data_IF_915457965808
#
_entry.id   IF_915457965808
#
_cell.length_a   1.000
_cell.length_b   1.000
_cell.length_c   1.000
_cell.angle_alpha   90.00
_cell.angle_beta   90.00
_cell.angle_gamma   90.00
#
_symmetry.space_group_name_H-M   'P 1'
#
loop_
_entity.id
_entity.type
_entity.pdbx_description
1 polymer ?
#
# COMPACT_ATOMS: atom_id res chain seq x y z
N UNK A 1 9.20 -3.19 8.39
CA UNK A 1 8.49 -2.42 7.78
C UNK A 1 8.83 -1.08 6.13
N UNK A 2 9.62 -0.55 7.27
CA UNK A 2 10.22 0.42 6.45
C UNK A 2 11.38 0.48 5.18
N UNK A 3 11.46 -0.96 4.91
CA UNK A 3 12.16 -1.78 3.81
C UNK A 3 11.01 -2.16 2.90
N UNK A 4 10.01 -2.46 3.22
CA UNK A 4 8.93 -2.56 2.25
C UNK A 4 8.18 -1.46 1.69
N UNK A 5 8.44 -0.56 2.55
CA UNK A 5 8.20 1.21 2.21
C UNK A 5 9.07 1.32 0.55
N UNK A 6 10.03 1.30 1.31
CA UNK A 6 11.69 1.76 -0.21
C UNK A 6 11.13 0.83 -1.12
N UNK A 7 11.25 -0.03 -1.49
CA UNK A 7 11.34 -1.53 -2.33
C UNK A 7 9.93 -1.98 -3.13
N UNK A 8 8.57 -1.32 -2.57
CA UNK A 8 8.01 -1.89 -3.39
C UNK A 8 7.49 -0.66 -4.31
N UNK A 9 6.92 -1.21 -5.32
CA UNK A 9 6.35 -0.57 -6.74
C UNK A 9 5.10 0.06 -6.47
N UNK A 10 4.31 -0.03 -5.59
CA UNK A 10 3.04 0.56 -5.22
C UNK A 10 2.96 1.21 -3.52
N UNK A 11 3.22 1.87 -3.27
CA UNK A 11 2.49 2.55 -1.88
C UNK A 11 1.78 3.43 -1.72
N UNK A 12 0.41 3.09 -1.40
CA UNK A 12 -0.60 4.11 -1.10
C UNK A 12 -1.31 3.89 0.10
N UNK A 13 -1.89 4.51 0.87
CA UNK A 13 -2.54 5.15 1.80
C UNK A 13 -4.42 4.35 1.29
N UNK A 14 -5.25 3.61 1.67
CA UNK A 14 -6.55 3.62 1.42
C UNK A 14 -7.02 2.81 2.32
N UNK A 15 -8.40 2.62 1.95
CA UNK A 15 -9.59 1.65 2.92
C UNK A 15 -9.81 0.66 2.22
N UNK A 16 -9.56 -0.64 3.10
CA UNK A 16 -10.33 -1.69 2.28
C UNK A 16 -12.00 -2.07 1.94
N UNK A 17 -12.22 -1.94 0.85
CA UNK A 17 -13.61 -2.35 0.24
C UNK A 17 -14.35 -3.56 -0.01
N UNK A 18 -13.36 -4.66 -0.34
CA UNK A 18 -13.88 -5.75 -0.58
C UNK A 18 -12.76 -7.03 -0.09
N UNK A 19 -13.06 -7.81 0.65
CA UNK A 19 -12.14 -8.98 1.04
C UNK A 19 -12.86 -10.80 0.80
N UNK A 20 -11.99 -11.27 -0.38
CA UNK A 20 -12.29 -12.58 -0.96
C UNK A 20 -11.05 -13.51 -0.14
N UNK A 21 -11.47 -14.76 0.20
CA UNK A 21 -10.50 -15.45 0.33
C UNK A 21 -10.53 -16.67 -0.25
N UNK A 22 -8.73 -16.74 -0.96
CA UNK A 22 -8.82 -17.95 -1.15
C UNK A 22 -8.17 -18.82 -0.89
N UNK A 23 -8.67 -19.35 0.18
CA UNK A 23 -8.53 -20.75 0.84
C UNK A 23 -7.15 -21.96 0.64
N UNK A 24 -7.63 -22.36 -1.01
CA UNK A 24 -6.43 -23.27 -1.78
C UNK A 24 -5.01 -22.54 -1.76
N UNK A 25 -5.03 -21.39 -1.81
CA UNK A 25 -3.31 -20.69 -2.13
C UNK A 25 -2.85 -19.81 -0.55
N UNK A 26 -3.76 -19.86 -0.21
CA UNK A 26 -3.43 -19.18 1.32
C UNK A 26 -3.40 -17.83 1.08
N UNK A 27 -4.18 -16.87 0.20
CA UNK A 27 -4.33 -15.77 0.21
C UNK A 27 -6.02 -15.36 0.41
N UNK A 28 -5.74 -14.02 0.66
CA UNK A 28 -6.86 -13.45 0.39
C UNK A 28 -6.83 -12.08 -0.88
N UNK A 29 -7.53 -12.23 -1.64
CA UNK A 29 -7.46 -10.84 -2.58
C UNK A 29 -8.56 -9.78 -1.90
N UNK A 30 -7.71 -8.94 -1.77
CA UNK A 30 -8.75 -6.91 -1.48
C UNK A 30 -8.41 -6.07 -2.42
N UNK A 31 -9.78 -6.07 -2.40
CA UNK A 31 -10.29 -4.22 -3.24
C UNK A 31 -9.73 -3.47 -2.10
N UNK A 32 -9.40 -2.46 -2.78
CA UNK A 32 -8.50 -1.44 -1.79
C UNK A 32 -8.91 0.45 -2.52
N UNK A 33 -9.62 0.52 -1.72
CA UNK A 33 -10.41 2.08 -2.46
C UNK A 33 -8.63 2.77 -1.77
N UNK A 34 -7.98 3.78 -3.01
CA UNK A 34 -7.04 4.58 -2.68
C UNK A 34 -7.57 6.01 -2.46
N UNK A 35 -6.97 6.24 -1.33
CA UNK A 35 -6.89 7.41 -0.40
C UNK A 35 -5.86 8.96 -0.90
N UNK A 36 -4.89 8.21 -1.01
CA UNK A 36 -3.74 8.96 -1.05
C UNK A 36 -2.54 7.89 -1.42
N UNK A 37 -1.36 8.44 -2.92
CA UNK A 37 -0.43 7.52 -3.08
C UNK A 37 0.61 8.10 -2.20
N UNK A 38 1.25 7.40 -1.40
CA UNK A 38 2.79 7.88 -0.59
C UNK A 38 4.02 7.66 -1.34
N UNK A 39 4.22 6.95 -2.88
CA UNK A 39 5.27 6.31 -3.28
C UNK A 39 4.86 5.85 -4.74
N UNK A 40 5.34 6.35 -5.62
CA UNK A 40 4.99 5.94 -7.22
C UNK A 40 6.63 5.52 -7.41
N UNK A 41 6.65 3.79 -7.90
CA UNK A 41 7.99 3.90 -8.35
C UNK A 41 7.99 4.44 -10.27
N UNK A 42 8.69 4.38 -10.05
CA UNK A 42 8.77 5.54 -11.75
C UNK A 42 8.67 4.39 -13.09
N UNK A 43 7.95 3.30 -12.44
CA UNK A 43 8.11 2.20 -14.15
C UNK A 43 6.75 2.44 -14.42
N UNK A 44 5.52 3.21 -14.21
CA UNK A 44 4.40 3.38 -15.18
C UNK A 44 4.19 4.44 -15.23
N UNK A 45 5.22 5.36 -15.50
CA UNK A 45 4.97 6.58 -16.57
C UNK A 45 4.77 6.19 -17.92
N UNK A 46 3.47 6.26 -18.44
CA UNK A 46 3.02 6.50 -19.48
C UNK A 46 2.79 8.00 -19.32
N UNK A 47 3.27 8.94 -19.97
CA UNK A 47 3.42 10.45 -19.89
C UNK A 47 1.60 10.73 -19.71
N UNK A 48 1.56 11.12 -18.72
CA UNK A 48 0.45 12.73 -18.63
C UNK A 48 1.11 13.29 -17.41
N UNK A 49 1.69 14.45 -18.42
CA UNK A 49 2.82 15.39 -17.80
C UNK A 49 1.78 16.51 -17.37
N UNK A 50 0.67 16.17 -16.72
CA UNK A 50 0.06 17.62 -15.98
C UNK A 50 0.21 17.45 -14.57
N UNK A 51 1.39 18.68 -14.18
CA UNK A 51 0.98 19.37 -12.91
C UNK A 51 -0.16 19.78 -12.85
N UNK A 52 -1.47 18.75 -11.69
CA UNK A 52 -2.39 19.18 -11.61
C UNK A 52 -2.68 18.30 -10.64
N UNK A 53 -3.28 18.63 -9.51
CA UNK A 53 -4.24 18.31 -8.73
C UNK A 53 -5.54 17.66 -8.91
N UNK A 54 -5.70 16.49 -10.09
CA UNK A 54 -6.74 15.95 -10.64
C UNK A 54 -7.24 14.96 -9.79
N UNK A 55 -8.40 15.10 -8.83
CA UNK A 55 -9.02 13.87 -9.01
C UNK A 55 -8.74 12.49 -9.20
N UNK A 56 -7.77 12.30 -8.90
CA UNK A 56 -7.71 10.23 -9.31
C UNK A 56 -8.90 9.81 -8.94
N UNK A 57 -9.45 9.39 -10.42
CA UNK A 57 -11.18 9.17 -10.08
C UNK A 57 -11.00 7.45 -9.40
N UNK A 58 -11.51 7.77 -7.65
CA UNK A 58 -11.35 6.97 -6.71
C UNK A 58 -10.70 5.43 -7.22
N UNK A 59 -9.70 5.08 -7.48
CA UNK A 59 -8.82 4.11 -8.26
C UNK A 59 -9.21 3.29 -7.14
N UNK A 60 -9.67 1.99 -7.31
CA UNK A 60 -9.79 0.54 -6.72
C UNK A 60 -8.64 0.04 -7.21
N UNK A 61 -7.71 -0.80 -5.97
CA UNK A 61 -6.84 -1.33 -6.53
C UNK A 61 -6.79 -2.62 -6.19
N UNK A 62 -6.45 -4.02 -6.93
CA UNK A 62 -6.71 -5.05 -6.29
C UNK A 62 -5.30 -6.01 -5.86
N UNK A 63 -5.55 -6.15 -4.82
CA UNK A 63 -4.23 -6.61 -3.93
C UNK A 63 -4.11 -8.36 -3.56
N UNK A 64 -3.09 -9.05 -3.55
CA UNK A 64 -2.58 -10.28 -2.49
C UNK A 64 -1.90 -10.01 -1.51
N UNK A 65 -2.91 -10.36 -0.20
CA UNK A 65 -2.43 -10.81 0.78
C UNK A 65 -2.45 -12.01 1.44
N UNK A 66 -1.29 -12.18 2.12
CA UNK A 66 -1.30 -13.69 2.87
C UNK A 66 -2.16 -14.00 4.09
N UNK A 67 -2.81 -15.02 4.12
CA UNK A 67 -4.36 -15.13 4.96
C UNK A 67 -3.48 -15.37 6.33
N UNK A 68 -2.28 -15.52 6.66
CA UNK A 68 -1.96 -15.36 8.29
C UNK A 68 -2.10 -13.80 8.64
N UNK A 69 -1.76 -12.77 7.54
CA UNK A 69 -2.40 -11.42 8.23
C UNK A 69 -3.22 -10.93 8.79
N UNK A 70 -4.68 -11.39 8.38
CA UNK A 70 -5.84 -12.13 8.81
C UNK A 70 -7.10 -10.64 8.28
N UNK A 71 -6.33 -9.93 7.54
CA UNK A 71 -7.15 -9.09 6.54
C UNK A 71 -8.46 -8.75 6.58
N UNK A 72 -9.02 -7.88 7.69
CA UNK A 72 -10.24 -7.49 7.69
C UNK A 72 -11.18 -6.38 7.73
N UNK A 73 -12.21 -6.45 6.84
CA UNK A 73 -12.67 -5.23 6.77
C UNK A 73 -13.21 -4.70 8.24
N UNK A 74 -12.71 -2.99 8.30
CA UNK A 74 -12.70 -2.46 9.63
C UNK A 74 -13.08 -1.08 9.07
N UNK A 75 -13.05 -0.38 10.49
CA UNK A 75 -12.98 1.44 10.04
C UNK A 75 -11.33 1.93 10.14
N UNK A 76 -11.05 2.82 9.30
CA UNK A 76 -9.82 3.39 8.82
C UNK A 76 -8.94 2.66 8.09
N UNK A 77 -7.82 3.30 7.51
CA UNK A 77 -7.34 4.04 6.50
C UNK A 77 -5.88 2.29 6.90
N UNK A 78 -5.00 2.43 5.90
CA UNK A 78 -3.92 1.36 6.15
C UNK A 78 -3.19 1.80 5.01
N UNK A 79 -1.73 1.27 5.03
CA UNK A 79 -0.74 2.08 4.52
C UNK A 79 -0.39 0.34 3.47
N UNK A 80 -0.55 0.23 2.42
CA UNK A 80 -0.55 -0.90 1.66
C UNK A 80 0.77 -0.69 0.54
N UNK A 81 1.91 -1.27 0.77
CA UNK A 81 3.21 -1.68 0.28
C UNK A 81 3.32 -3.00 -0.53
N UNK A 82 2.73 -2.92 -1.87
CA UNK A 82 2.32 -3.87 -2.74
C UNK A 82 3.91 -3.64 -3.60
N UNK A 83 3.89 -4.82 -3.72
CA UNK A 83 4.98 -5.47 -5.47
C UNK A 83 4.32 -6.02 -6.34
N UNK A 84 5.07 -5.82 -7.27
CA UNK A 84 4.30 -6.68 -8.43
C UNK A 84 4.97 -8.14 -8.54
N UNK A 85 4.18 -9.10 -8.95
CA UNK A 85 4.88 -10.37 -9.07
C UNK A 85 3.81 -10.94 -10.27
N UNK A 86 4.67 -11.24 -11.74
CA UNK A 86 4.00 -11.84 -12.18
C UNK A 86 2.95 -11.22 -13.11
N UNK A 87 2.97 -9.51 -13.42
CA UNK A 87 1.80 -8.63 -13.20
C UNK A 87 0.50 -8.40 -12.26
N UNK A 88 0.59 -9.04 -10.89
CA UNK A 88 -0.13 -9.01 -9.66
C UNK A 88 0.42 -8.35 -8.79
N UNK A 89 0.16 -7.75 -8.13
CA UNK A 89 0.46 -6.82 -6.40
C UNK A 89 -0.06 -7.50 -5.65
N UNK A 90 1.06 -7.83 -4.29
CA UNK A 90 1.01 -9.11 -3.62
C UNK A 90 1.92 -8.32 -2.59
N UNK A 91 1.51 -8.12 -1.33
CA UNK A 91 2.36 -7.21 -0.13
C UNK A 91 2.37 -8.64 0.97
N UNK A 92 3.28 -8.18 1.78
CA UNK A 92 3.09 -9.09 3.35
C UNK A 92 2.13 -8.67 4.09
N UNK A 93 1.89 -7.68 5.06
CA UNK A 93 1.16 -7.28 5.46
C UNK A 93 1.30 -5.93 5.57
N UNK A 94 -0.57 -5.08 5.64
CA UNK A 94 -0.31 -3.81 6.35
C UNK A 94 -0.67 -3.47 7.39
N UNK A 95 0.04 -2.30 8.18
CA UNK A 95 -0.25 -1.28 8.56
C UNK A 95 -1.68 -0.61 8.86
N UNK A 96 -2.40 -0.19 9.83
CA UNK A 96 -2.97 0.95 10.23
C UNK A 96 -2.28 2.05 9.88
N UNK A 97 -2.94 3.36 9.64
CA UNK A 97 -2.08 4.56 9.35
C UNK A 97 -2.09 4.96 10.86
N UNK A 98 -2.33 4.78 11.55
CA UNK A 98 -2.11 5.39 12.93
C UNK A 98 -0.69 4.90 13.53
N UNK A 99 -0.68 3.18 13.39
CA UNK A 99 0.92 2.28 13.79
C UNK A 99 2.13 3.09 12.82
N UNK A 100 1.25 2.81 11.18
CA UNK A 100 2.54 3.63 10.36
C UNK A 100 2.95 5.12 10.47
N UNK A 101 2.26 6.08 10.94
CA UNK A 101 2.38 7.36 11.32
C UNK A 101 3.83 7.04 12.64
N UNK A 102 3.74 6.28 13.34
CA UNK A 102 4.41 6.42 14.59
C UNK A 102 5.69 5.41 14.03
N UNK A 103 5.41 5.17 13.09
CA UNK A 103 7.18 4.54 12.93
C UNK A 103 7.85 5.10 11.65
N UNK A 104 7.10 6.02 11.08
CA UNK A 104 7.47 7.31 10.27
C UNK A 104 8.10 8.10 10.93
N UNK A 105 7.69 8.72 11.95
CA UNK A 105 8.15 9.67 13.29
C UNK A 105 9.23 9.50 13.64
N UNK A 106 9.28 7.62 14.30
CA UNK A 106 10.42 6.97 15.24
C UNK A 106 11.66 7.39 14.21
N UNK A 107 11.48 6.82 13.02
CA UNK A 107 12.76 6.61 11.80
C UNK A 107 13.31 7.61 11.24
N UNK A 108 12.29 8.26 10.91
CA UNK A 108 13.20 9.84 10.56
C UNK A 108 13.35 10.87 11.92
N UNK A 109 13.43 10.54 13.06
CA UNK A 109 14.45 10.74 14.05
C UNK A 109 15.41 10.36 14.21
N UNK A 110 15.43 8.71 14.40
CA UNK A 110 16.58 7.82 14.16
C UNK A 110 17.78 7.67 12.93
N UNK A 111 17.17 8.43 11.66
CA UNK A 111 18.08 8.42 10.75
C UNK A 111 18.24 6.79 9.82
N UNK A 112 17.72 6.34 10.49
CA UNK A 112 18.15 4.85 10.28
C UNK A 112 16.88 4.35 8.90
N UNK A 113 16.17 5.16 8.58
CA UNK A 113 15.40 4.45 6.97
C UNK A 113 16.33 5.05 5.90
N UNK A 114 16.29 3.60 5.12
CA UNK A 114 16.89 3.92 3.31
C UNK A 114 16.32 4.50 2.55
N UNK A 115 14.85 5.37 3.17
CA UNK A 115 14.56 6.13 1.96
C UNK A 115 13.84 7.36 2.45
N UNK A 116 13.34 8.19 1.90
CA UNK A 116 12.02 8.79 2.83
C UNK A 116 11.10 8.58 3.02
N UNK A 117 10.63 8.73 4.57
CA UNK A 117 9.15 7.94 4.51
C UNK A 117 8.27 9.35 4.81
N UNK A 118 7.08 8.59 4.35
CA UNK A 118 5.61 9.67 4.11
C UNK A 118 4.31 8.56 4.79
N UNK A 119 3.62 9.61 5.57
CA UNK A 119 2.19 9.20 5.57
C UNK A 119 0.74 9.82 4.86
#
# INVERSE_FOLDING_TARGET
MTHAFCTSDLVTRGIIRSIEAKDELEVSEVTVKITKHLRHSTLNIEESNNVDEEEWPSQLVYLHVPAHCGARRGTGEFVFMARRKLGELALTCAPRLEDWVEIVRTENLNGSAHCVLSS
#
